data_IF_560836573501
#
_entry.id   IF_560836573501
#
_cell.length_a   1.000
_cell.length_b   1.000
_cell.length_c   1.000
_cell.angle_alpha   90.00
_cell.angle_beta   90.00
_cell.angle_gamma   90.00
#
_symmetry.space_group_name_H-M   'P 1'
#
loop_
_entity.id
_entity.type
_entity.pdbx_description
1 polymer ?
#
# COMPACT_ATOMS: atom_id res chain seq x y z
N UNK A 1 -6.57 78.39 -30.70
CA UNK A 1 -5.63 77.56 -29.61
C UNK A 1 -6.30 77.37 -28.29
N UNK A 2 -7.15 76.61 -27.71
CA UNK A 2 -7.44 76.18 -26.81
C UNK A 2 -7.21 75.18 -25.94
N UNK A 3 -6.71 75.07 -24.68
CA UNK A 3 -7.00 75.13 -22.97
C UNK A 3 -8.06 74.03 -22.71
N UNK A 4 -7.79 73.67 -21.95
CA UNK A 4 -8.49 72.82 -20.83
C UNK A 4 -9.87 72.82 -20.57
N UNK A 5 -10.60 71.39 -20.82
CA UNK A 5 -10.91 71.42 -19.96
C UNK A 5 -11.33 69.81 -19.22
N UNK A 6 -11.85 69.52 -18.16
CA UNK A 6 -11.74 68.89 -16.85
C UNK A 6 -12.40 68.03 -16.75
N UNK A 7 -12.31 66.11 -16.96
CA UNK A 7 -13.21 65.34 -16.49
C UNK A 7 -13.69 65.31 -15.00
N UNK A 8 -14.63 65.20 -14.57
CA UNK A 8 -15.12 64.73 -13.21
C UNK A 8 -14.71 63.23 -12.94
N UNK A 9 -14.57 62.90 -11.66
CA UNK A 9 -14.36 61.40 -11.35
C UNK A 9 -16.26 61.11 -11.19
N UNK A 10 -16.17 59.26 -11.06
CA UNK A 10 -17.15 59.23 -11.09
C UNK A 10 -16.69 57.79 -9.84
N UNK A 11 -17.78 58.32 -8.34
CA UNK A 11 -17.34 57.26 -7.30
C UNK A 11 -18.28 55.83 -7.72
N UNK A 12 -17.71 55.21 -6.54
CA UNK A 12 -18.56 53.94 -6.72
C UNK A 12 -20.08 53.76 -6.20
N UNK A 13 -20.08 52.51 -7.05
CA UNK A 13 -21.63 51.91 -6.37
C UNK A 13 -21.56 50.33 -6.84
N UNK A 14 -21.67 49.73 -5.73
CA UNK A 14 -21.72 48.09 -5.56
C UNK A 14 -22.87 47.82 -6.30
N UNK A 15 -22.87 46.77 -6.31
CA UNK A 15 -24.16 45.14 -6.44
C UNK A 15 -23.98 44.42 -7.76
N UNK A 16 -22.96 43.47 -7.36
CA UNK A 16 -23.44 42.33 -8.21
C UNK A 16 -23.46 41.11 -7.54
N UNK A 17 -24.57 41.03 -6.38
CA UNK A 17 -24.85 40.35 -5.54
C UNK A 17 -24.61 38.70 -6.39
N UNK A 18 -23.85 37.60 -5.53
CA UNK A 18 -23.10 36.52 -6.31
C UNK A 18 -24.50 35.62 -6.09
N UNK A 19 -25.48 35.51 -7.00
CA UNK A 19 -26.37 34.50 -6.90
C UNK A 19 -26.04 32.81 -6.00
N UNK A 20 -26.55 32.31 -5.35
CA UNK A 20 -26.12 31.24 -4.93
C UNK A 20 -27.09 29.96 -6.20
N UNK A 21 -25.74 28.80 -6.08
CA UNK A 21 -26.73 27.75 -6.98
C UNK A 21 -28.24 26.92 -6.82
N UNK A 22 -28.30 27.45 -5.67
CA UNK A 22 -29.94 26.86 -5.20
C UNK A 22 -30.96 28.07 -5.79
N UNK A 23 -30.78 29.63 -5.93
CA UNK A 23 -31.47 29.85 -6.85
C UNK A 23 -31.62 29.98 -8.11
N UNK A 24 -30.91 29.65 -9.14
CA UNK A 24 -30.56 29.62 -10.19
C UNK A 24 -31.14 28.06 -10.72
N UNK A 25 -31.33 26.95 -9.74
CA UNK A 25 -31.91 25.50 -10.12
C UNK A 25 -33.47 25.40 -10.08
N UNK A 26 -33.35 26.40 -8.68
CA UNK A 26 -35.26 26.84 -8.39
C UNK A 26 -35.89 27.40 -9.73
N UNK A 27 -35.33 28.30 -10.42
CA UNK A 27 -35.75 28.66 -12.03
C UNK A 27 -36.14 27.84 -12.90
N UNK A 28 -34.76 26.87 -12.97
CA UNK A 28 -34.89 25.61 -14.47
C UNK A 28 -35.39 24.61 -13.87
N UNK A 29 -35.85 23.85 -12.88
CA UNK A 29 -36.37 22.67 -12.70
C UNK A 29 -37.49 22.72 -11.66
N UNK A 30 -38.22 24.13 -11.30
CA UNK A 30 -39.21 23.72 -10.14
C UNK A 30 -38.93 23.12 -8.38
N UNK A 31 -39.66 23.49 -7.36
CA UNK A 31 -39.79 22.91 -6.42
C UNK A 31 -39.52 21.33 -6.96
N UNK A 32 -40.54 20.84 -7.63
CA UNK A 32 -40.09 19.34 -7.44
C UNK A 32 -38.69 18.61 -7.95
N UNK A 33 -37.97 19.72 -9.18
CA UNK A 33 -36.52 19.54 -9.08
C UNK A 33 -35.62 19.54 -8.47
N UNK A 34 -35.88 20.82 -7.71
CA UNK A 34 -35.03 21.09 -6.06
C UNK A 34 -35.16 19.94 -5.41
N UNK A 35 -36.71 19.66 -5.02
CA UNK A 35 -37.03 18.57 -4.00
C UNK A 35 -36.14 16.85 -4.46
N UNK A 36 -35.88 16.72 -5.96
CA UNK A 36 -35.20 15.24 -5.78
C UNK A 36 -34.10 15.76 -6.47
N UNK A 37 -33.43 17.04 -6.57
CA UNK A 37 -32.08 17.06 -6.75
C UNK A 37 -31.62 17.04 -4.96
N UNK A 38 -32.18 17.82 -4.13
CA UNK A 38 -31.80 17.50 -2.76
C UNK A 38 -31.93 16.28 -2.11
N UNK A 39 -32.86 15.52 -2.37
CA UNK A 39 -32.95 14.10 -2.16
C UNK A 39 -31.99 13.34 -2.77
N UNK A 40 -31.29 13.62 -3.96
CA UNK A 40 -30.31 12.82 -4.70
C UNK A 40 -29.18 13.40 -4.06
N UNK A 41 -28.78 14.93 -4.00
CA UNK A 41 -27.61 15.41 -2.97
C UNK A 41 -27.56 14.75 -1.85
N UNK A 42 -29.05 14.55 -0.75
CA UNK A 42 -29.02 14.09 0.71
C UNK A 42 -28.70 12.37 0.49
N UNK A 43 -29.14 12.30 -0.65
CA UNK A 43 -28.62 10.84 -0.86
C UNK A 43 -26.79 10.31 -1.56
N UNK A 44 -26.36 11.25 -1.80
CA UNK A 44 -25.40 11.54 -2.36
C UNK A 44 -24.42 11.86 -1.39
N UNK A 45 -25.04 13.10 -1.02
CA UNK A 45 -23.48 13.75 0.34
C UNK A 45 -24.72 13.53 1.34
N UNK A 46 -25.52 13.49 1.85
CA UNK A 46 -26.43 13.64 3.46
C UNK A 46 -26.00 12.18 4.12
N UNK A 47 -24.66 12.23 4.76
CA UNK A 47 -24.35 12.23 6.06
C UNK A 47 -25.40 11.16 7.09
N UNK A 48 -26.33 10.81 6.32
CA UNK A 48 -27.33 10.22 7.17
C UNK A 48 -26.94 9.31 8.32
N UNK A 49 -25.22 8.61 8.28
CA UNK A 49 -25.15 7.85 9.04
C UNK A 49 -24.81 8.50 10.44
N UNK A 50 -23.84 9.87 10.32
CA UNK A 50 -24.89 11.16 11.40
C UNK A 50 -25.28 10.96 12.03
N UNK A 51 -26.75 10.62 11.60
CA UNK A 51 -27.99 10.84 12.74
C UNK A 51 -28.31 9.44 13.14
N UNK A 52 -27.63 8.41 12.44
CA UNK A 52 -27.48 6.81 13.00
C UNK A 52 -26.40 7.29 14.01
N UNK A 53 -25.30 7.49 13.93
CA UNK A 53 -24.01 8.00 14.99
C UNK A 53 -24.66 8.87 16.27
N UNK A 54 -25.04 9.72 15.54
CA UNK A 54 -25.58 11.17 17.02
C UNK A 54 -26.38 10.25 18.14
N UNK A 55 -27.25 9.45 17.87
CA UNK A 55 -28.15 8.33 18.38
C UNK A 55 -27.10 7.31 19.40
N UNK A 56 -25.75 7.09 19.25
CA UNK A 56 -24.93 6.38 19.89
C UNK A 56 -23.63 7.46 19.90
N UNK A 57 -24.00 8.00 20.92
CA UNK A 57 -22.90 8.38 21.88
C UNK A 57 -22.27 7.93 22.43
N UNK A 58 -20.85 8.10 22.35
CA UNK A 58 -19.54 7.43 23.17
C UNK A 58 -18.73 6.15 23.34
N UNK A 59 -17.55 6.28 22.94
CA UNK A 59 -17.03 5.34 22.90
C UNK A 59 -16.48 3.96 21.37
N UNK A 60 -16.58 4.23 19.82
CA UNK A 60 -16.29 3.37 19.52
C UNK A 60 -16.15 4.04 17.95
N UNK A 61 -14.78 4.97 17.38
CA UNK A 61 -14.18 4.76 16.36
C UNK A 61 -13.60 3.37 15.65
N UNK A 62 -13.69 2.66 16.42
CA UNK A 62 -13.29 1.11 15.76
C UNK A 62 -14.62 0.29 15.02
N UNK A 63 -15.47 0.71 16.19
CA UNK A 63 -16.98 0.06 15.65
C UNK A 63 -17.29 0.51 14.84
N UNK A 64 -17.15 2.16 14.28
CA UNK A 64 -17.79 2.72 13.46
C UNK A 64 -17.46 2.31 12.15
N UNK A 65 -15.93 2.24 12.23
CA UNK A 65 -15.71 1.28 10.73
C UNK A 65 -16.06 0.51 9.74
N UNK A 66 -16.25 -0.73 11.17
CA UNK A 66 -16.84 -2.18 10.62
C UNK A 66 -18.10 -2.62 9.81
N UNK A 67 -18.77 -1.27 11.13
CA UNK A 67 -20.33 -1.10 10.58
C UNK A 67 -20.19 -0.29 9.42
N UNK A 68 -19.66 0.87 8.89
CA UNK A 68 -19.73 1.37 7.76
C UNK A 68 -18.82 0.31 6.69
N UNK A 69 -18.34 -0.52 7.02
CA UNK A 69 -17.71 -1.52 5.70
C UNK A 69 -18.78 -2.33 5.67
N UNK A 70 -19.36 -2.92 6.75
CA UNK A 70 -20.57 -4.22 6.77
C UNK A 70 -21.82 -3.06 5.68
N UNK A 71 -22.31 -2.17 5.74
CA UNK A 71 -23.35 -1.41 5.29
C UNK A 71 -23.10 -1.54 3.97
N UNK A 72 -21.67 -0.74 3.41
CA UNK A 72 -21.23 -0.71 2.16
C UNK A 72 -21.09 -1.89 1.81
N UNK A 73 -20.65 -3.24 2.29
CA UNK A 73 -21.12 -4.56 1.85
C UNK A 73 -22.41 -5.04 1.41
N UNK A 74 -23.43 -4.95 2.11
CA UNK A 74 -24.62 -4.91 2.00
C UNK A 74 -25.32 -4.14 0.65
N UNK A 75 -24.46 -3.04 0.08
CA UNK A 75 -24.98 -2.12 -0.96
C UNK A 75 -24.94 -3.24 -2.28
N UNK A 76 -26.28 -3.05 -3.01
CA UNK A 76 -26.41 -4.14 -4.24
C UNK A 76 -25.71 -3.39 -5.18
N UNK A 77 -25.09 -2.43 -5.45
CA UNK A 77 -24.63 -1.67 -6.61
C UNK A 77 -22.92 -1.10 -5.82
N UNK A 78 -22.17 -1.78 -6.52
CA UNK A 78 -20.93 -1.55 -5.60
C UNK A 78 -20.12 -0.30 -6.32
N UNK A 79 -19.47 0.24 -5.84
CA UNK A 79 -18.36 0.91 -6.98
C UNK A 79 -17.24 0.28 -7.68
N UNK A 80 -17.06 0.29 -9.05
CA UNK A 80 -16.35 -0.46 -10.16
C UNK A 80 -16.52 -2.03 -10.13
N UNK A 81 -18.17 -2.08 -9.61
CA UNK A 81 -18.57 -3.33 -9.48
C UNK A 81 -17.53 -4.85 -9.21
N UNK A 82 -17.09 -3.80 -7.65
CA UNK A 82 -16.34 -4.71 -7.25
C UNK A 82 -17.18 -5.23 -6.25
N UNK A 83 -17.22 -6.39 -6.00
CA UNK A 83 -17.82 -7.31 -5.08
C UNK A 83 -17.24 -7.74 -3.99
N UNK A 84 -15.76 -8.28 -3.82
CA UNK A 84 -15.31 -9.12 -2.85
C UNK A 84 -14.03 -8.09 -2.03
N UNK A 85 -13.77 -8.42 -1.02
CA UNK A 85 -12.88 -7.84 -0.26
C UNK A 85 -11.56 -7.72 -1.06
N UNK A 86 -11.00 -6.64 -0.93
CA UNK A 86 -9.23 -6.73 -1.31
C UNK A 86 -8.19 -6.63 -0.57
N UNK A 87 -7.04 -7.88 -0.50
CA UNK A 87 -6.00 -7.90 0.40
C UNK A 87 -5.03 -7.68 0.28
N UNK A 88 -3.88 -6.12 -0.07
CA UNK A 88 -2.48 -6.11 -0.70
C UNK A 88 -1.65 -7.01 0.59
N UNK A 89 -1.54 -7.84 0.02
CA UNK A 89 -0.99 -9.21 0.15
C UNK A 89 0.32 -9.54 -0.28
N UNK A 90 1.41 -9.39 0.74
CA UNK A 90 2.46 -9.07 0.51
C UNK A 90 3.98 -9.25 1.54
N UNK A 91 5.28 -10.08 1.42
CA UNK A 91 6.52 -10.24 1.55
C UNK A 91 6.70 -8.27 2.17
N UNK A 92 7.63 -8.24 3.01
CA UNK A 92 8.35 -7.06 3.44
C UNK A 92 9.12 -6.23 2.32
N UNK A 93 9.10 -4.69 1.99
CA UNK A 93 9.99 -4.30 1.06
C UNK A 93 9.51 -4.15 -0.15
N UNK A 94 8.26 -4.67 -0.79
CA UNK A 94 8.14 -4.59 -2.27
C UNK A 94 7.15 -3.58 -3.18
N UNK A 95 6.99 -2.44 -1.95
CA UNK A 95 6.97 -1.55 -2.46
C UNK A 95 5.01 -1.07 -1.92
N UNK A 96 4.12 -2.26 -1.56
CA UNK A 96 2.81 -2.26 -1.57
C UNK A 96 1.96 -1.31 -1.05
N UNK A 97 2.62 -0.14 0.15
CA UNK A 97 2.14 1.06 0.62
C UNK A 97 1.64 2.07 -0.49
N UNK A 98 2.40 2.29 -1.29
CA UNK A 98 1.85 3.22 -2.43
C UNK A 98 0.67 2.26 -3.39
N UNK A 99 0.64 1.26 -3.29
CA UNK A 99 -1.14 0.57 -4.14
C UNK A 99 -1.85 0.74 -3.02
N UNK A 100 -1.57 -0.01 -1.58
CA UNK A 100 -2.76 0.38 -0.62
C UNK A 100 -3.22 1.78 -0.86
N UNK A 101 -2.45 2.68 -0.43
CA UNK A 101 -2.86 4.21 -0.07
C UNK A 101 -3.75 4.48 -1.42
N UNK A 102 -3.10 4.25 -2.81
CA UNK A 102 -3.71 4.88 -3.70
C UNK A 102 -5.21 3.68 -4.02
N UNK A 103 -5.01 2.30 -3.36
CA UNK A 103 -6.83 1.91 -3.58
C UNK A 103 -7.66 2.54 -2.23
N UNK A 104 -6.88 3.13 -0.91
CA UNK A 104 -7.59 3.34 0.02
C UNK A 104 -8.20 4.85 -0.58
N UNK A 105 -7.45 5.61 -1.29
CA UNK A 105 -8.21 7.00 -1.83
C UNK A 105 -9.64 7.02 -2.54
N UNK A 106 -9.42 5.51 -3.39
CA UNK A 106 -11.07 4.95 -3.90
C UNK A 106 -12.46 5.20 -3.19
N UNK A 107 -12.05 4.89 -2.21
CA UNK A 107 -13.13 4.95 -0.88
C UNK A 107 -14.20 3.92 -1.54
N UNK A 108 -13.48 2.21 -2.32
CA UNK A 108 -14.51 1.57 -2.42
C UNK A 108 -15.48 1.08 -1.31
N UNK A 109 -16.38 0.25 -1.75
CA UNK A 109 -17.50 -0.15 -1.21
C UNK A 109 -17.42 -1.57 -0.35
N UNK A 110 -15.88 -1.98 -0.24
CA UNK A 110 -15.29 -3.77 0.22
C UNK A 110 -14.69 -3.16 0.70
N UNK A 111 -14.02 -3.55 2.11
CA UNK A 111 -13.09 -3.41 2.67
C UNK A 111 -11.80 -3.92 2.02
N UNK A 112 -10.75 -3.04 2.34
CA UNK A 112 -9.00 -3.28 1.42
C UNK A 112 -8.14 -3.36 2.74
N UNK A 113 -7.43 -4.86 2.56
CA UNK A 113 -6.47 -5.04 4.02
C UNK A 113 -4.90 -4.85 3.31
N UNK A 114 -4.25 -4.50 4.25
CA UNK A 114 -2.76 -4.62 4.27
C UNK A 114 -2.15 -5.14 4.80
N UNK A 115 -1.98 -6.96 4.40
CA UNK A 115 -1.31 -7.91 5.22
C UNK A 115 0.20 -8.62 4.72
N UNK A 116 1.36 -8.81 6.18
CA UNK A 116 1.81 -9.53 5.61
C UNK A 116 2.42 -10.99 5.59
N UNK A 117 1.76 -11.31 6.79
CA UNK A 117 1.37 -12.96 7.15
C UNK A 117 -0.60 -12.98 7.60
N UNK A 118 -0.73 -14.14 7.55
CA UNK A 118 -1.65 -15.04 7.34
C UNK A 118 -1.76 -16.36 8.21
N UNK A 119 -0.34 -16.79 8.42
CA UNK A 119 -0.10 -17.97 8.37
C UNK A 119 1.10 -17.95 9.78
N UNK A 120 1.60 -18.43 10.91
CA UNK A 120 2.37 -18.73 11.65
C UNK A 120 2.66 -17.40 12.78
N UNK A 121 1.15 -16.82 12.78
CA UNK A 121 0.45 -15.58 13.67
C UNK A 121 1.66 -15.53 14.83
N UNK A 122 1.27 -16.75 15.54
CA UNK A 122 1.46 -16.66 16.91
C UNK A 122 3.55 -16.54 16.73
N UNK A 123 4.18 -17.61 16.16
CA UNK A 123 5.59 -17.09 15.76
C UNK A 123 6.22 -15.93 15.75
N UNK A 124 5.05 -15.46 14.78
CA UNK A 124 5.45 -13.80 14.67
C UNK A 124 5.46 -12.55 15.64
N UNK A 125 4.32 -13.08 16.81
CA UNK A 125 4.25 -12.44 17.45
C UNK A 125 4.85 -12.26 18.70
N UNK A 126 5.48 -13.75 18.85
CA UNK A 126 6.54 -14.17 19.86
C UNK A 126 7.75 -13.37 20.03
N UNK A 127 8.08 -13.36 18.50
CA UNK A 127 9.39 -12.83 17.60
C UNK A 127 9.43 -11.12 17.76
N UNK A 128 8.51 -10.63 17.75
CA UNK A 128 7.59 -9.41 17.83
C UNK A 128 8.27 -9.02 19.09
N UNK A 129 7.73 -9.71 20.59
CA UNK A 129 8.03 -9.30 21.88
C UNK A 129 9.23 -9.39 21.80
N UNK A 130 10.04 -10.15 21.70
CA UNK A 130 11.12 -10.37 21.89
C UNK A 130 11.91 -9.93 21.33
N UNK A 131 12.15 -9.19 20.09
CA UNK A 131 13.04 -8.85 19.11
C UNK A 131 13.18 -7.33 18.80
N UNK A 132 11.40 -6.91 19.05
CA UNK A 132 11.64 -5.30 19.04
C UNK A 132 11.33 -4.53 20.51
N UNK A 133 12.18 -3.41 20.84
CA UNK A 133 12.09 -2.49 21.38
C UNK A 133 10.44 -2.13 21.83
N UNK A 134 9.68 -1.84 20.55
CA UNK A 134 8.70 -1.49 20.47
C UNK A 134 7.75 -2.27 19.85
N UNK A 135 7.17 -3.71 20.17
CA UNK A 135 6.26 -4.43 19.58
C UNK A 135 4.68 -4.03 19.18
N UNK A 136 4.30 -3.10 20.18
CA UNK A 136 2.93 -2.56 20.07
C UNK A 136 1.99 -2.72 18.17
N UNK A 137 3.04 -1.87 17.65
CA UNK A 137 3.13 -1.88 16.21
C UNK A 137 2.87 -3.16 15.52
N UNK A 138 3.68 -3.69 15.79
CA UNK A 138 3.55 -5.47 15.07
C UNK A 138 2.64 -6.30 15.50
N UNK A 139 2.35 -6.39 16.69
CA UNK A 139 1.19 -7.26 17.58
C UNK A 139 -0.08 -6.44 17.16
N UNK A 140 -0.48 -5.41 16.68
CA UNK A 140 -1.57 -4.54 16.03
C UNK A 140 -1.91 -5.58 14.78
N UNK A 141 -0.56 -5.50 13.98
CA UNK A 141 -0.68 -6.19 13.01
C UNK A 141 -1.18 -7.30 12.75
N UNK A 142 -0.32 -8.39 13.82
CA UNK A 142 -0.97 -9.70 13.78
C UNK A 142 -2.56 -9.85 14.35
N UNK A 143 -2.67 -9.13 15.64
CA UNK A 143 -4.28 -9.31 16.12
C UNK A 143 -5.10 -8.72 14.56
N UNK A 144 -5.08 -7.87 13.57
CA UNK A 144 -5.53 -7.42 12.35
C UNK A 144 -5.52 -8.80 11.33
N UNK A 145 -4.15 -9.58 11.65
CA UNK A 145 -4.28 -10.64 10.41
C UNK A 145 -5.04 -12.05 11.11
N UNK A 146 -4.97 -12.24 12.11
CA UNK A 146 -6.04 -13.11 12.94
C UNK A 146 -7.31 -12.52 12.63
N UNK A 147 -8.02 -11.47 12.58
CA UNK A 147 -9.40 -11.07 12.13
C UNK A 147 -9.61 -11.59 10.87
N UNK A 148 -8.66 -11.22 9.80
CA UNK A 148 -9.16 -11.51 8.89
C UNK A 148 -8.56 -12.63 8.43
N UNK A 149 -7.92 -13.43 9.05
CA UNK A 149 -7.74 -15.15 9.18
C UNK A 149 -9.35 -16.31 9.32
N UNK A 150 -9.56 -15.41 10.76
CA UNK A 150 -10.79 -15.98 10.80
C UNK A 150 -12.34 -15.63 10.32
N UNK A 151 -11.93 -14.40 9.11
CA UNK A 151 -13.05 -13.96 7.98
C UNK A 151 -13.31 -15.28 7.11
N UNK A 152 -11.73 -15.12 6.98
CA UNK A 152 -11.47 -16.27 5.68
C UNK A 152 -12.20 -18.02 5.72
N UNK A 153 -11.80 -18.02 7.11
CA UNK A 153 -12.61 -19.39 7.38
C UNK A 153 -13.64 -19.84 7.68
N UNK A 154 -14.22 -18.57 8.25
CA UNK A 154 -15.81 -18.79 8.81
C UNK A 154 -16.89 -18.63 7.21
N UNK A 155 -15.94 -18.06 6.35
CA UNK A 155 -16.77 -17.38 4.98
C UNK A 155 -16.05 -18.59 3.96
N UNK A 156 -16.61 -19.72 4.03
CA UNK A 156 -16.03 -20.17 2.53
C UNK A 156 -16.36 -20.02 1.15
N UNK A 157 -17.53 -19.60 1.18
CA UNK A 157 -18.03 -19.07 0.09
C UNK A 157 -17.46 -17.63 -0.92
N UNK A 158 -16.91 -17.15 0.44
CA UNK A 158 -16.27 -15.75 0.30
C UNK A 158 -15.20 -15.82 -0.93
N UNK A 159 -15.27 -15.46 -2.08
CA UNK A 159 -13.91 -14.73 -2.63
C UNK A 159 -13.22 -13.67 -2.41
N UNK A 160 -12.03 -13.70 -3.06
CA UNK A 160 -11.01 -12.67 -2.61
C UNK A 160 -10.12 -11.98 -3.69
N UNK A 161 -10.04 -10.96 -3.45
CA UNK A 161 -9.30 -10.13 -4.33
C UNK A 161 -7.66 -9.88 -3.94
N UNK A 162 -6.92 -10.59 -4.87
CA UNK A 162 -5.39 -10.33 -3.53
C UNK A 162 -4.61 -9.80 -4.98
N UNK A 163 -4.14 -8.23 -4.02
CA UNK A 163 -2.81 -7.53 -4.72
C UNK A 163 -1.71 -7.89 -3.79
N UNK A 164 -0.35 -8.57 -4.99
CA UNK A 164 0.82 -9.06 -4.25
C UNK A 164 1.85 -8.33 -5.08
N UNK A 165 3.03 -7.97 -4.40
CA UNK A 165 4.42 -7.74 -5.57
C UNK A 165 5.93 -8.51 -4.94
N UNK A 166 6.49 -9.01 -5.46
CA UNK A 166 7.56 -9.09 -5.78
C UNK A 166 8.93 -7.81 -6.20
N UNK A 167 10.42 -8.02 -5.72
CA UNK A 167 11.39 -6.71 -5.71
C UNK A 167 11.93 -7.69 -5.86
N UNK A 168 13.30 -7.27 -6.97
CA UNK A 168 14.65 -7.58 -6.80
C UNK A 168 15.30 -7.67 -5.72
N UNK A 169 16.30 -9.64 -5.21
CA UNK A 169 16.10 -10.13 -3.87
C UNK A 169 17.07 -8.85 -3.21
N UNK A 170 18.35 -8.01 -4.10
CA UNK A 170 19.18 -7.72 -3.41
C UNK A 170 18.74 -6.29 -3.05
N UNK A 171 18.07 -5.06 -3.70
CA UNK A 171 17.60 -4.14 -3.18
C UNK A 171 16.64 -4.42 -2.49
N UNK A 172 15.60 -5.39 -1.96
CA UNK A 172 14.61 -5.71 -1.47
C UNK A 172 15.34 -6.18 0.13
N UNK A 173 16.66 -7.17 0.36
CA UNK A 173 17.32 -7.23 1.80
C UNK A 173 17.74 -6.24 2.01
N UNK A 174 18.39 -4.85 1.44
CA UNK A 174 18.98 -3.94 1.82
C UNK A 174 18.13 -3.24 2.48
N UNK A 175 16.48 -2.63 1.99
CA UNK A 175 15.56 -2.00 2.41
C UNK A 175 15.04 -2.83 3.51
N UNK A 176 15.31 -4.22 3.55
CA UNK A 176 15.03 -4.83 4.67
C UNK A 176 15.51 -4.75 5.77
N UNK A 177 16.91 -5.03 5.75
CA UNK A 177 17.97 -4.32 6.99
C UNK A 177 17.46 -3.12 7.55
N UNK A 178 17.55 -2.34 6.67
CA UNK A 178 17.72 -0.58 7.04
C UNK A 178 16.01 -0.34 7.93
N UNK A 179 15.30 -0.97 7.32
CA UNK A 179 13.66 -0.83 8.13
C UNK A 179 14.00 -1.51 9.56
N UNK A 180 14.64 -2.30 9.54
CA UNK A 180 14.67 -3.02 11.48
C UNK A 180 15.91 -2.74 11.40
N UNK A 181 16.54 -2.11 11.09
CA UNK A 181 17.90 -1.47 11.82
C UNK A 181 18.06 -1.94 12.95
N UNK A 182 16.95 -1.16 13.71
CA UNK A 182 16.92 -1.19 15.32
C UNK A 182 17.43 -2.77 16.06
N UNK A 183 16.85 -3.59 15.42
CA UNK A 183 16.95 -5.09 15.86
C UNK A 183 17.64 -5.82 14.92
N UNK A 184 18.47 -5.11 14.31
CA UNK A 184 19.67 -6.35 13.63
C UNK A 184 20.81 -5.52 13.99
N UNK A 185 20.95 -4.13 14.45
CA UNK A 185 21.75 -3.48 15.02
C UNK A 185 21.83 -2.88 16.96
N UNK A 186 22.36 -4.07 17.60
CA UNK A 186 22.41 -3.56 18.92
C UNK A 186 22.80 -2.08 19.22
N UNK A 187 21.56 -1.43 20.36
CA UNK A 187 21.59 -0.36 20.54
C UNK A 187 21.76 0.91 19.32
N UNK A 188 21.23 0.81 18.68
CA UNK A 188 21.89 1.39 17.34
C UNK A 188 21.48 3.05 17.48
N UNK A 189 20.03 3.48 17.76
CA UNK A 189 19.77 4.74 18.46
C UNK A 189 20.92 5.16 19.46
N UNK A 190 21.11 4.75 20.16
CA UNK A 190 21.81 5.70 21.23
C UNK A 190 23.02 5.48 20.62
N UNK A 191 24.25 4.15 19.87
CA UNK A 191 25.12 4.25 19.19
C UNK A 191 25.29 5.50 18.12
N UNK A 192 24.30 5.38 17.84
CA UNK A 192 24.16 6.39 16.63
C UNK A 192 24.19 7.94 16.75
N UNK A 193 23.18 8.01 17.92
CA UNK A 193 23.64 9.67 18.29
C UNK A 193 24.69 9.79 18.73
N UNK A 194 25.49 8.82 19.72
CA UNK A 194 26.73 9.10 19.99
C UNK A 194 27.76 8.91 19.01
N UNK A 195 27.68 8.93 17.11
CA UNK A 195 28.82 9.10 16.45
C UNK A 195 29.62 7.53 16.74
N UNK A 196 29.37 6.67 17.48
CA UNK A 196 29.75 5.16 17.43
C UNK A 196 29.31 4.64 16.52
N UNK A 197 28.97 4.85 15.54
CA UNK A 197 28.86 3.96 14.11
C UNK A 197 29.38 4.11 13.20
N UNK A 198 29.88 3.17 12.57
CA UNK A 198 30.40 3.64 11.08
C UNK A 198 30.18 2.66 10.00
N UNK A 199 30.33 3.17 8.79
CA UNK A 199 29.54 2.46 7.57
C UNK A 199 29.83 1.39 7.72
N UNK A 200 31.48 0.73 8.22
CA UNK A 200 31.85 -0.32 8.04
C UNK A 200 31.23 -1.37 8.65
N UNK A 201 30.86 -1.28 10.46
CA UNK A 201 30.34 -1.67 10.96
C UNK A 201 28.78 -2.26 10.61
N UNK A 202 28.31 -1.26 9.61
CA UNK A 202 26.88 -1.91 9.18
C UNK A 202 26.97 -2.62 8.46
N UNK A 203 27.88 -2.28 7.04
CA UNK A 203 28.23 -3.34 6.33
C UNK A 203 28.42 -5.06 6.70
N UNK A 204 29.66 -4.86 7.66
CA UNK A 204 30.03 -6.46 8.23
C UNK A 204 28.67 -6.84 9.14
N UNK A 205 27.64 -6.12 9.91
CA UNK A 205 26.41 -6.73 10.22
C UNK A 205 25.85 -7.06 9.19
N UNK A 206 25.15 -6.66 7.83
CA UNK A 206 24.78 -6.65 7.00
C UNK A 206 25.31 -8.06 6.30
N UNK A 207 26.50 -8.47 6.06
CA UNK A 207 27.18 -9.82 5.48
C UNK A 207 26.70 -10.41 6.90
N UNK A 208 27.25 -10.50 7.96
CA UNK A 208 27.08 -11.31 8.53
C UNK A 208 25.67 -11.93 9.14
N UNK A 209 24.92 -11.50 9.36
CA UNK A 209 23.07 -11.39 9.91
C UNK A 209 22.60 -11.98 8.68
N UNK A 210 23.04 -12.28 7.39
CA UNK A 210 22.16 -12.94 6.44
C UNK A 210 20.82 -13.24 7.22
N UNK A 211 20.16 -12.24 6.79
CA UNK A 211 18.65 -13.22 7.47
C UNK A 211 17.88 -13.39 5.61
N UNK A 212 16.59 -13.87 6.04
CA UNK A 212 16.08 -14.12 4.50
C UNK A 212 16.10 -15.17 3.26
N UNK A 213 15.68 -16.40 3.89
CA UNK A 213 15.17 -16.98 2.43
C UNK A 213 13.61 -16.84 2.12
N UNK A 214 13.29 -15.87 3.52
CA UNK A 214 12.20 -15.45 3.39
C UNK A 214 10.98 -15.05 2.55
N UNK A 215 11.82 -14.36 1.19
CA UNK A 215 11.12 -14.39 -0.41
C UNK A 215 10.89 -15.67 -0.71
N UNK A 216 12.20 -16.56 -1.06
CA UNK A 216 12.11 -17.62 -1.20
C UNK A 216 10.53 -18.74 -1.02
N UNK A 217 10.79 -18.75 0.37
CA UNK A 217 9.73 -19.13 0.67
C UNK A 217 8.56 -18.78 0.98
N UNK A 218 8.38 -17.08 0.71
CA UNK A 218 6.80 -16.50 1.23
C UNK A 218 5.97 -16.88 0.29
N UNK A 219 5.58 -16.69 -0.51
CA UNK A 219 4.40 -17.66 -1.74
C UNK A 219 3.83 -18.64 -1.25
N UNK A 220 5.16 -19.61 -1.52
CA UNK A 220 4.42 -20.84 -0.57
C UNK A 220 3.97 -21.26 0.85
N UNK A 221 4.41 -20.37 1.71
CA UNK A 221 3.78 -20.26 3.62
C UNK A 221 2.77 -19.59 3.45
N UNK A 222 2.69 -18.41 2.70
CA UNK A 222 1.46 -17.73 2.95
C UNK A 222 0.56 -17.03 2.20
N UNK A 223 0.89 -17.66 0.72
CA UNK A 223 -0.15 -17.53 -0.28
C UNK A 223 -0.70 -19.26 -0.16
N UNK A 224 -0.43 -20.10 -1.01
CA UNK A 224 -0.17 -21.36 -1.60
C UNK A 224 -1.26 -22.53 -0.56
N UNK A 225 -0.43 -21.89 0.81
CA UNK A 225 -1.14 -22.61 2.19
C UNK A 225 -2.35 -21.86 2.10
N UNK A 226 -3.12 -20.94 2.07
CA UNK A 226 -4.59 -20.21 2.31
C UNK A 226 -5.26 -20.22 1.20
N UNK A 227 -4.58 -20.27 -0.48
CA UNK A 227 -5.49 -19.10 -0.85
C UNK A 227 -5.67 -20.33 -2.17
N UNK A 228 -4.35 -21.40 -2.12
CA UNK A 228 -3.86 -22.68 -3.33
C UNK A 228 -3.79 -21.86 -4.37
N UNK A 229 -3.33 -20.45 -4.19
CA UNK A 229 -2.47 -19.73 -5.57
C UNK A 229 -0.82 -20.08 -5.49
N UNK A 230 -0.54 -20.96 -6.29
CA UNK A 230 1.32 -21.26 -6.47
C UNK A 230 1.42 -20.53 -7.94
N UNK A 231 2.37 -19.38 -7.59
CA UNK A 231 2.96 -18.28 -8.25
C UNK A 231 3.92 -18.95 -9.45
N UNK A 232 4.72 -19.86 -8.77
CA UNK A 232 5.79 -20.77 -9.36
C UNK A 232 5.49 -21.75 -10.55
N UNK A 233 4.00 -22.36 -9.97
CA UNK A 233 3.32 -23.24 -11.51
C UNK A 233 3.48 -23.04 -12.81
N UNK A 234 3.64 -21.58 -13.12
CA UNK A 234 3.58 -20.72 -14.30
C UNK A 234 4.90 -20.05 -14.91
N UNK A 235 5.29 -20.12 -16.06
CA UNK A 235 6.13 -19.02 -15.90
C UNK A 235 5.86 -17.38 -15.52
N UNK A 236 6.67 -16.54 -15.39
CA UNK A 236 6.20 -15.16 -14.93
C UNK A 236 6.42 -14.72 -16.43
N UNK A 237 5.36 -13.80 -16.98
CA UNK A 237 5.73 -12.87 -17.99
C UNK A 237 6.53 -11.95 -17.99
N UNK A 238 7.78 -11.69 -17.55
CA UNK A 238 8.39 -10.74 -17.26
C UNK A 238 8.65 -9.22 -17.69
N UNK A 239 8.22 -9.48 -19.03
CA UNK A 239 8.42 -7.95 -20.14
C UNK A 239 6.66 -7.35 -19.92
N UNK A 240 5.50 -8.52 -19.49
CA UNK A 240 4.29 -8.00 -19.13
C UNK A 240 4.54 -7.26 -17.65
N UNK A 241 5.72 -7.41 -16.96
CA UNK A 241 5.73 -6.79 -15.73
C UNK A 241 4.49 -7.25 -14.59
N UNK A 242 3.35 -7.76 -14.78
CA UNK A 242 2.65 -8.21 -13.65
C UNK A 242 1.96 -9.45 -14.45
N UNK A 243 0.81 -10.77 -13.42
CA UNK A 243 0.54 -11.98 -14.15
C UNK A 243 -0.74 -11.70 -13.17
N UNK A 244 -1.88 -12.17 -13.35
CA UNK A 244 -3.04 -12.68 -12.84
C UNK A 244 -3.31 -13.92 -13.03
N UNK A 245 -3.35 -14.70 -11.78
CA UNK A 245 -3.89 -15.86 -11.16
C UNK A 245 -4.91 -15.62 -10.58
N UNK A 246 -5.79 -16.80 -10.86
CA UNK A 246 -7.19 -17.45 -10.39
C UNK A 246 -7.06 -18.68 -9.73
N UNK A 247 -7.71 -19.00 -8.72
CA UNK A 247 -7.82 -19.72 -7.71
C UNK A 247 -9.55 -19.71 -7.76
N UNK A 248 -9.96 -20.95 -6.87
CA UNK A 248 -10.99 -21.23 -6.68
C UNK A 248 -11.98 -20.24 -5.89
N UNK A 249 -11.39 -19.52 -4.57
CA UNK A 249 -11.98 -18.93 -3.99
C UNK A 249 -11.28 -17.27 -3.76
N UNK A 250 -9.96 -17.34 -4.99
CA UNK A 250 -9.20 -16.07 -4.80
C UNK A 250 -8.58 -16.09 -5.95
N UNK A 251 -8.38 -14.51 -6.23
CA UNK A 251 -7.53 -14.46 -7.84
C UNK A 251 -6.55 -13.23 -7.07
N UNK A 252 -5.60 -13.38 -7.87
CA UNK A 252 -4.56 -12.72 -7.79
C UNK A 252 -3.46 -11.90 -8.79
N UNK A 253 -3.50 -10.40 -8.02
CA UNK A 253 -2.54 -9.49 -9.24
C UNK A 253 -1.36 -9.42 -8.54
N UNK A 254 -0.22 -10.38 -9.00
CA UNK A 254 1.41 -10.09 -9.15
C UNK A 254 1.72 -9.43 -9.77
N UNK A 255 2.76 -7.99 -9.16
CA UNK A 255 3.15 -6.98 -10.11
C UNK A 255 4.78 -6.72 -9.57
N UNK A 256 5.36 -6.59 -10.17
CA UNK A 256 7.09 -6.41 -10.39
C UNK A 256 6.87 -4.92 -9.81
N UNK A 257 7.96 -4.21 -8.64
CA UNK A 257 7.77 -3.13 -8.22
C UNK A 257 8.67 -2.33 -9.35
N UNK A 258 9.40 -2.81 -9.90
CA UNK A 258 10.63 -2.20 -11.09
C UNK A 258 10.01 -1.68 -11.99
N UNK A 259 9.07 -2.24 -12.42
CA UNK A 259 7.67 -2.12 -13.25
C UNK A 259 6.60 -1.41 -12.91
N UNK A 260 6.42 -0.89 -11.93
CA UNK A 260 4.83 -0.37 -11.06
C UNK A 260 4.81 0.61 -12.01
N UNK A 261 5.43 1.84 -12.30
CA UNK A 261 4.96 2.78 -13.10
C UNK A 261 4.66 2.51 -14.36
N UNK A 262 4.77 1.57 -14.98
CA UNK A 262 4.26 1.24 -16.32
C UNK A 262 3.45 0.55 -15.92
N UNK A 263 2.96 -0.45 -15.60
CA UNK A 263 2.31 -1.57 -15.07
C UNK A 263 1.14 -1.58 -14.06
N UNK A 264 0.68 -0.60 -13.26
CA UNK A 264 0.09 -0.84 -12.13
C UNK A 264 -1.41 0.03 -12.71
N UNK A 265 -1.56 0.88 -13.34
CA UNK A 265 -2.48 1.36 -13.77
C UNK A 265 -3.39 0.02 -14.64
N UNK A 266 -2.66 -0.44 -16.06
CA UNK A 266 -3.42 -1.36 -17.12
C UNK A 266 -4.09 -2.14 -16.22
N UNK A 267 -2.54 -2.89 -14.82
CA UNK A 267 -3.05 -4.26 -14.08
C UNK A 267 -4.21 -4.06 -13.83
N UNK A 268 -4.04 -2.66 -12.47
CA UNK A 268 -5.27 -2.74 -11.73
C UNK A 268 -6.43 -2.66 -12.42
N UNK A 269 -6.68 -2.03 -13.92
CA UNK A 269 -7.82 -2.03 -14.77
C UNK A 269 -8.18 -3.62 -15.02
N UNK A 270 -7.60 -4.04 -15.45
CA UNK A 270 -7.67 -5.77 -15.76
C UNK A 270 -8.39 -6.54 -14.69
N UNK A 271 -7.42 -6.06 -13.74
CA UNK A 271 -7.76 -6.74 -12.10
C UNK A 271 -9.33 -6.53 -11.96
N UNK A 272 -9.53 -5.38 -11.60
CA UNK A 272 -10.63 -4.86 -10.26
C UNK A 272 -11.17 -4.04 -11.23
N UNK A 273 -11.05 -3.56 -12.36
CA UNK A 273 -12.01 -2.24 -13.61
C UNK A 273 -12.18 -0.85 -13.06
N UNK A 274 -10.55 -0.74 -11.93
CA UNK A 274 -10.61 0.21 -11.94
C UNK A 274 -10.06 1.30 -12.81
N UNK A 275 -10.83 2.34 -13.16
CA UNK A 275 -10.22 3.32 -14.76
C UNK A 275 -9.92 3.98 -13.58
N UNK A 276 -8.28 4.34 -14.42
CA UNK A 276 -7.67 5.50 -14.32
C UNK A 276 -6.80 5.96 -12.88
N UNK A 277 -6.04 4.79 -12.19
CA UNK A 277 -5.45 4.30 -11.39
C UNK A 277 -4.24 5.70 -11.13
N UNK A 278 -4.62 6.47 -10.60
CA UNK A 278 -2.97 7.31 -10.04
C UNK A 278 -2.36 6.55 -8.86
N UNK A 279 -0.75 6.76 -9.20
CA UNK A 279 0.03 5.92 -8.04
C UNK A 279 0.27 6.83 -7.06
N UNK A 280 -0.25 7.22 -5.80
CA UNK A 280 0.02 8.08 -4.62
C UNK A 280 1.50 8.04 -4.40
N UNK A 281 1.92 8.84 -3.63
CA UNK A 281 3.35 9.14 -2.90
C UNK A 281 4.41 7.58 -3.12
N UNK A 282 5.37 7.74 -3.60
CA UNK A 282 6.54 6.71 -4.03
C UNK A 282 6.37 6.96 -2.67
N UNK A 283 7.33 5.89 -1.96
CA UNK A 283 8.22 5.63 -0.57
C UNK A 283 9.61 5.88 -0.90
N UNK A 284 10.24 7.19 -1.47
CA UNK A 284 11.35 7.53 -1.30
C UNK A 284 12.16 7.20 -0.16
N UNK A 285 12.36 5.92 0.34
CA UNK A 285 13.01 5.48 1.72
C UNK A 285 14.50 6.56 1.72
N UNK A 286 14.58 7.21 1.23
CA UNK A 286 15.78 8.61 1.47
C UNK A 286 15.39 9.24 2.86
N UNK A 287 14.33 9.63 3.49
CA UNK A 287 13.74 10.54 4.46
C UNK A 287 13.41 9.27 5.88
N UNK A 288 14.69 8.85 6.28
CA UNK A 288 14.70 8.22 7.98
C UNK A 288 16.11 8.93 8.19
N UNK A 289 16.15 8.60 9.42
CA UNK A 289 16.80 10.11 10.59
C UNK A 289 18.36 9.60 10.49
N UNK A 290 18.77 8.50 9.81
CA UNK A 290 20.02 8.17 9.53
C UNK A 290 20.51 8.60 8.15
N UNK A 291 20.38 9.23 7.61
CA UNK A 291 20.61 9.45 6.14
C UNK A 291 22.04 9.83 5.37
N UNK A 292 22.88 10.71 6.73
CA UNK A 292 24.27 10.04 6.33
C UNK A 292 25.18 8.53 6.25
N UNK A 293 24.93 8.13 7.24
CA UNK A 293 25.22 6.77 7.75
C UNK A 293 24.85 5.68 6.51
N UNK A 294 23.66 5.67 6.35
CA UNK A 294 22.93 5.25 5.21
C UNK A 294 23.53 5.14 3.56
N UNK A 295 23.98 6.63 3.55
CA UNK A 295 24.58 7.28 1.99
C UNK A 295 25.83 6.67 2.49
N UNK A 296 26.55 6.75 3.13
CA UNK A 296 28.15 6.13 3.57
C UNK A 296 28.15 4.72 3.02
N UNK A 297 27.09 3.94 3.80
CA UNK A 297 26.66 2.70 3.60
C UNK A 297 26.60 2.17 2.52
N UNK A 298 25.78 2.85 1.30
CA UNK A 298 25.18 2.12 -0.02
C UNK A 298 26.43 2.45 -0.76
N UNK A 299 26.89 3.36 -0.70
CA UNK A 299 28.38 4.17 -1.06
C UNK A 299 29.62 3.13 -1.35
N UNK A 300 30.12 2.62 0.34
CA UNK A 300 31.23 2.20 0.68
C UNK A 300 31.14 0.09 0.48
N UNK A 301 29.36 0.11 0.19
CA UNK A 301 28.87 -1.78 0.20
C UNK A 301 29.41 -2.40 -1.34
N UNK A 302 30.38 -3.54 -0.50
CA UNK A 302 30.79 -4.31 -1.83
C UNK A 302 30.33 -5.64 -1.22
N UNK A 303 29.39 -6.07 -2.18
CA UNK A 303 29.14 -7.46 -2.07
C UNK A 303 30.20 -8.71 -2.67
N UNK A 304 30.40 -9.55 -1.66
CA UNK A 304 31.30 -11.11 -2.51
C UNK A 304 30.46 -11.68 -3.31
N UNK A 305 30.84 -11.90 -4.49
CA UNK A 305 30.66 -12.98 -5.56
C UNK A 305 29.51 -14.51 -5.20
N UNK A 306 30.24 -14.54 -3.92
CA UNK A 306 29.37 -16.12 -2.90
C UNK A 306 27.97 -15.21 -2.75
N UNK A 307 27.69 -13.60 -1.98
CA UNK A 307 26.74 -13.42 -1.32
C UNK A 307 25.68 -13.02 -2.46
N UNK A 308 26.02 -12.40 -3.48
CA UNK A 308 25.20 -12.52 -5.16
C UNK A 308 25.00 -13.66 -5.29
N UNK A 309 25.58 -14.66 -5.52
CA UNK A 309 25.21 -15.88 -6.37
C UNK A 309 24.07 -16.48 -5.78
N UNK A 310 24.42 -16.59 -3.85
CA UNK A 310 23.25 -16.99 -3.06
C UNK A 310 21.65 -16.72 -3.44
N UNK A 311 21.91 -15.30 -3.41
CA UNK A 311 21.13 -14.65 -3.62
C UNK A 311 20.47 -14.59 -4.93
N UNK A 312 20.66 -14.29 -6.05
CA UNK A 312 20.25 -14.76 -7.48
C UNK A 312 20.13 -16.13 -8.11
N UNK A 313 20.56 -16.93 -7.44
CA UNK A 313 20.36 -18.19 -7.61
C UNK A 313 19.34 -18.90 -6.87
N UNK A 314 18.14 -18.45 -6.61
CA UNK A 314 16.77 -18.75 -5.80
C UNK A 314 15.96 -19.09 -6.84
N UNK A 315 14.88 -19.90 -6.73
CA UNK A 315 13.87 -20.19 -7.56
C UNK A 315 12.92 -18.75 -7.53
N UNK A 316 12.68 -18.04 -6.39
CA UNK A 316 12.36 -16.62 -6.67
C UNK A 316 13.11 -15.68 -7.31
N UNK A 317 14.16 -15.68 -7.09
CA UNK A 317 14.90 -14.41 -8.37
C UNK A 317 15.07 -14.89 -9.85
N UNK A 318 15.24 -16.57 -10.36
CA UNK A 318 15.26 -16.84 -11.17
C UNK A 318 13.79 -16.88 -11.91
N UNK A 319 12.76 -17.20 -11.30
CA UNK A 319 11.33 -16.90 -11.74
C UNK A 319 10.81 -15.90 -12.09
N UNK A 320 11.06 -14.95 -10.88
CA UNK A 320 10.65 -13.12 -11.59
C UNK A 320 11.29 -12.30 -12.17
N UNK A 321 12.41 -12.66 -12.70
CA UNK A 321 13.51 -11.30 -12.69
C UNK A 321 14.43 -12.23 -14.24
N UNK A 322 15.26 -11.88 -15.41
CA UNK A 322 16.25 -12.26 -15.85
C UNK A 322 17.81 -12.03 -15.30
N UNK A 323 18.44 -12.96 -15.56
CA UNK A 323 19.67 -13.13 -15.17
C UNK A 323 20.53 -11.77 -15.72
N UNK A 324 19.79 -10.80 -16.71
CA UNK A 324 20.26 -9.24 -17.05
C UNK A 324 20.16 -8.13 -16.15
N UNK A 325 18.82 -8.70 -15.55
CA UNK A 325 18.16 -7.38 -14.55
C UNK A 325 18.56 -8.04 -13.04
N UNK A 326 19.04 -8.84 -13.00
CA UNK A 326 19.88 -9.50 -11.55
C UNK A 326 21.37 -8.93 -11.33
N UNK A 327 21.86 -9.26 -12.81
CA UNK A 327 23.13 -8.60 -12.78
C UNK A 327 23.14 -6.97 -12.73
N UNK A 328 22.64 -5.99 -13.47
CA UNK A 328 22.08 -4.94 -13.33
C UNK A 328 21.76 -4.32 -12.09
N UNK A 329 20.94 -5.07 -11.40
CA UNK A 329 21.08 -4.60 -10.06
C UNK A 329 21.49 -4.67 -9.00
N UNK A 330 22.62 -5.48 -9.27
CA UNK A 330 24.11 -5.49 -7.94
C UNK A 330 25.06 -4.49 -8.73
N UNK A 331 25.22 -4.47 -10.03
CA UNK A 331 26.27 -3.70 -10.54
C UNK A 331 27.29 -2.81 -10.15
N UNK A 332 26.73 -2.19 -8.87
CA UNK A 332 27.65 -0.48 -8.24
C UNK A 332 28.10 -1.11 -6.94
N UNK A 333 27.55 -2.25 -6.79
CA UNK A 333 27.62 -2.64 -5.42
C UNK A 333 28.90 -4.43 -5.44
N UNK A 334 29.18 -4.95 -7.00
CA UNK A 334 30.11 -6.06 -6.90
C UNK A 334 31.76 -5.43 -6.14
N UNK A 335 31.86 -6.51 -5.57
CA UNK A 335 33.73 -6.31 -5.19
C UNK A 335 34.61 -5.67 -6.61
#
# INVERSE_FOLDING_TARGET
>A
MPKQNTEPSPTFALGVTRRTKLTQRFEQSGMRGLLRWTGQWLYWNGQLYHIAIARAKLSRAVKTNELRLRWKMRRRHKKFNIQDPIIVYQMGKVGSTTIYRSLQELDLDVPIYQLHFLTELDDVAAWAQEHLNQPATALRAVERARRVRQEIQANPEQSWNLVSMVRLPIPRLISSFWENIESNVPEFQRRHAAGKLSAQEIIDIFLHNLPHDWAEYWYDRQLKSIFEIDVFAEPFERDAGYRIYRGQRARLLLLRLEDLDRVAAPALYEFLAIPHLALRDRNVGRQKNHGALYREFLERLRLPDEFIARTHNTRYALHFYTYSELEASVRRWRA
#
